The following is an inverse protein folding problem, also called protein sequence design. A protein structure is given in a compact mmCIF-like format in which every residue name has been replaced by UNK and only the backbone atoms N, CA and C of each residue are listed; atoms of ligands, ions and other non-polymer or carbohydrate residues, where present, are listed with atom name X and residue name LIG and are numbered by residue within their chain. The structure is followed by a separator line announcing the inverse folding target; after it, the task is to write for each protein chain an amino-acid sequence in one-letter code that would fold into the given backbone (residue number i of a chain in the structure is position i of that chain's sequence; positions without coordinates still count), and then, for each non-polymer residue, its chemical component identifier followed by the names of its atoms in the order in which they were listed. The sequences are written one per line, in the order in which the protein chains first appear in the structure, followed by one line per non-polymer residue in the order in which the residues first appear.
data_IF_797668274313
#
_entry.id   IF_797668274313
#
_cell.length_a   1.000
_cell.length_b   1.000
_cell.length_c   1.000
_cell.angle_alpha   90.00
_cell.angle_beta   90.00
_cell.angle_gamma   90.00
#
_symmetry.space_group_name_H-M   'P 1'
#
loop_
_entity.id
_entity.type
_entity.pdbx_description
1 polymer ?
#
# COMPACT_ATOMS: atom_id res chain seq x y z
N UNK A 1 5.07 -2.25 22.15
CA UNK A 1 7.19 -1.70 21.06
C UNK A 1 7.10 -2.68 20.38
N UNK A 2 7.19 -4.09 19.92
CA UNK A 2 7.64 -5.04 18.87
C UNK A 2 7.04 -4.09 17.29
N UNK A 3 6.11 -3.95 17.50
CA UNK A 3 5.38 -3.64 16.02
C UNK A 3 6.05 -1.91 15.63
N UNK A 4 6.11 -1.14 16.69
CA UNK A 4 7.18 0.25 16.50
C UNK A 4 8.38 -0.31 15.93
N UNK A 5 9.30 -1.07 16.46
CA UNK A 5 10.73 -1.46 16.10
C UNK A 5 10.98 -1.82 14.60
N UNK A 6 9.45 -2.69 14.56
CA UNK A 6 9.47 -3.44 12.87
C UNK A 6 9.03 -2.17 11.85
N UNK A 7 8.26 -1.45 12.18
CA UNK A 7 8.03 -0.39 11.41
C UNK A 7 9.66 0.40 10.95
N UNK A 8 10.07 0.60 12.04
CA UNK A 8 10.98 2.15 11.93
C UNK A 8 12.09 1.25 10.75
N UNK A 9 12.40 -0.12 11.15
CA UNK A 9 13.68 -0.95 10.45
C UNK A 9 12.87 -1.23 8.79
N UNK A 10 11.49 -1.38 8.87
CA UNK A 10 10.88 -1.35 7.45
C UNK A 10 11.32 -0.03 6.77
N UNK A 11 10.82 1.09 7.14
CA UNK A 11 10.94 2.48 6.91
C UNK A 11 12.72 2.60 6.84
N UNK A 12 13.41 1.96 7.29
CA UNK A 12 14.72 2.24 7.18
C UNK A 12 15.68 1.37 6.02
N UNK A 13 15.22 0.04 6.14
CA UNK A 13 15.75 -0.88 4.62
C UNK A 13 14.54 -0.17 3.32
N UNK A 14 14.04 0.46 3.43
CA UNK A 14 12.76 1.06 2.41
C UNK A 14 12.67 2.42 2.21
N UNK A 15 13.46 3.03 2.40
CA UNK A 15 13.25 4.59 2.32
C UNK A 15 11.82 5.32 1.59
N UNK A 16 12.36 4.71 0.09
CA UNK A 16 11.78 5.73 -0.85
C UNK A 16 10.34 4.73 -1.07
N UNK A 17 10.19 3.33 -0.78
CA UNK A 17 8.64 2.74 -0.99
C UNK A 17 8.49 3.15 0.39
N UNK A 18 8.16 3.88 1.67
CA UNK A 18 8.12 4.25 2.58
C UNK A 18 7.33 5.65 2.36
N UNK A 19 8.12 6.45 1.85
CA UNK A 19 8.10 8.06 0.99
C UNK A 19 6.93 8.01 -0.03
N UNK A 20 6.73 6.61 -1.00
CA UNK A 20 5.79 6.64 -1.98
C UNK A 20 4.67 5.82 -1.46
N UNK A 21 4.45 4.91 -0.45
CA UNK A 21 2.96 4.79 0.33
C UNK A 21 2.57 6.15 1.03
N UNK A 22 3.24 7.13 2.17
CA UNK A 22 3.22 8.19 2.57
C UNK A 22 2.47 9.17 1.38
N UNK A 23 3.21 9.28 0.15
CA UNK A 23 2.47 10.32 -0.60
C UNK A 23 1.24 10.02 -1.19
N UNK A 24 1.45 8.69 -1.86
CA UNK A 24 -0.27 8.31 -2.19
C UNK A 24 -1.44 8.06 -1.29
N UNK A 25 -0.88 7.65 0.15
CA UNK A 25 -2.04 7.53 0.68
C UNK A 25 -2.54 8.90 1.46
N UNK A 26 -1.06 9.50 1.92
CA UNK A 26 -1.69 11.28 2.09
C UNK A 26 -2.28 11.84 1.29
N UNK A 27 -2.13 11.92 0.02
CA UNK A 27 -2.77 12.54 -1.19
C UNK A 27 -4.69 12.48 -1.26
N UNK A 28 -4.69 11.27 -0.74
CA UNK A 28 -6.05 10.06 -0.75
C UNK A 28 -6.31 9.51 -2.42
N UNK A 29 -6.35 8.26 -2.22
CA UNK A 29 -7.19 7.37 -3.26
C UNK A 29 -8.01 7.71 -3.43
N UNK A 30 -8.39 8.01 -4.83
CA UNK A 30 -10.00 8.11 -5.21
C UNK A 30 -10.23 7.23 -6.50
N UNK A 31 -11.40 6.99 -6.34
CA UNK A 31 -12.55 6.30 -7.37
C UNK A 31 -11.39 6.28 -8.73
N UNK A 32 -10.99 5.26 -9.84
CA UNK A 32 -10.81 5.10 -10.97
C UNK A 32 -9.02 5.56 -10.55
N UNK A 33 -7.98 5.54 -9.64
CA UNK A 33 -6.96 4.99 -9.45
C UNK A 33 -6.40 3.92 -10.06
N UNK A 34 -5.40 4.07 -11.01
CA UNK A 34 -4.82 2.69 -11.13
C UNK A 34 -3.51 2.26 -10.01
N UNK A 35 -4.03 1.13 -9.39
CA UNK A 35 -2.80 0.89 -9.01
C UNK A 35 -1.91 -0.12 -9.73
N UNK A 36 -0.62 -0.51 -10.04
CA UNK A 36 0.10 -1.76 -10.62
C UNK A 36 1.13 -2.25 -9.23
N UNK A 37 1.48 -3.11 -9.50
CA UNK A 37 1.99 -3.92 -9.04
C UNK A 37 2.54 -5.03 -9.24
N UNK A 38 4.21 -4.99 -9.53
CA UNK A 38 4.88 -5.75 -9.85
C UNK A 38 5.91 -6.08 -8.71
N UNK A 39 5.71 -7.54 -8.81
CA UNK A 39 6.93 -8.45 -8.19
C UNK A 39 7.47 -8.98 -8.72
N UNK A 40 9.32 -9.24 -8.25
CA UNK A 40 10.40 -9.90 -8.82
C UNK A 40 10.73 -10.71 -7.83
N UNK A 41 10.20 -12.32 -7.82
CA UNK A 41 11.44 -13.37 -6.98
C UNK A 41 12.90 -13.55 -7.22
N UNK A 42 13.56 -13.66 -6.61
CA UNK A 42 15.29 -14.04 -6.71
C UNK A 42 15.22 -14.91 -8.28
N UNK A 43 15.96 -14.65 -9.27
CA UNK A 43 16.04 -15.55 -10.02
C UNK A 43 14.60 -15.76 -11.04
N UNK A 44 13.26 -15.62 -10.45
CA UNK A 44 11.88 -15.53 -11.26
C UNK A 44 11.98 -14.28 -12.53
N UNK A 45 11.04 -14.86 -13.82
CA UNK A 45 10.26 -13.21 -14.17
C UNK A 45 9.29 -12.49 -13.38
N UNK A 46 9.74 -10.91 -13.54
CA UNK A 46 8.67 -10.22 -12.82
C UNK A 46 7.26 -10.54 -13.47
N UNK A 47 6.55 -10.94 -12.24
CA UNK A 47 4.71 -11.02 -12.42
C UNK A 47 3.93 -9.26 -12.28
N UNK A 48 3.24 -8.66 -13.09
CA UNK A 48 3.00 -7.87 -12.82
C UNK A 48 1.01 -7.81 -12.84
N UNK A 49 0.42 -6.79 -12.15
CA UNK A 49 -1.09 -7.04 -12.51
C UNK A 49 -1.58 -5.31 -11.72
N UNK A 50 -2.78 -5.17 -12.24
CA UNK A 50 -3.27 -3.87 -11.55
C UNK A 50 -4.75 -3.93 -11.10
N UNK A 51 -5.23 -2.97 -11.03
CA UNK A 51 -6.28 -2.57 -9.98
C UNK A 51 -6.75 -1.38 -10.74
N UNK A 52 -7.80 -1.29 -11.13
CA UNK A 52 -8.49 0.62 -10.64
C UNK A 52 -9.38 0.00 -9.79
N UNK A 53 -9.09 1.18 -8.63
CA UNK A 53 -10.00 0.99 -7.85
C UNK A 53 -11.62 1.83 -7.73
N UNK A 54 -12.60 1.00 -7.01
CA UNK A 54 -14.14 1.06 -7.43
C UNK A 54 -14.32 1.71 -5.92
N UNK A 55 -15.37 2.50 -5.89
CA UNK A 55 -16.09 3.12 -4.66
C UNK A 55 -16.13 2.05 -4.00
N UNK A 56 -16.70 0.73 -4.29
CA UNK A 56 -17.22 -0.22 -3.29
C UNK A 56 -15.87 -0.20 -2.11
N UNK A 57 -14.10 -0.48 -3.09
CA UNK A 57 -13.01 -0.72 -2.43
C UNK A 57 -12.91 0.31 -1.12
N UNK A 58 -13.26 1.51 -2.17
CA UNK A 58 -13.43 2.81 -0.42
C UNK A 58 -14.12 2.46 0.05
N UNK A 59 -15.49 2.17 0.39
CA UNK A 59 -16.31 2.00 1.35
C UNK A 59 -16.14 1.07 2.17
N UNK A 60 -15.67 -0.19 2.02
CA UNK A 60 -14.62 -1.29 2.57
C UNK A 60 -13.29 -0.36 3.51
N UNK A 61 -12.48 0.12 2.87
CA UNK A 61 -11.52 0.56 3.59
C UNK A 61 -12.08 1.30 4.74
N UNK A 62 -12.82 2.45 4.81
CA UNK A 62 -13.38 3.34 5.61
C UNK A 62 -14.30 2.19 6.58
N UNK A 63 -15.27 1.13 5.92
CA UNK A 63 -15.99 0.59 7.22
C UNK A 63 -14.63 -0.51 8.00
N UNK A 64 -14.09 -1.12 7.54
CA UNK A 64 -12.44 -1.57 8.35
C UNK A 64 -11.51 -0.63 8.94
N UNK A 65 -11.47 0.49 8.69
CA UNK A 65 -11.19 1.58 9.82
C UNK A 65 -12.11 2.23 10.92
N UNK A 66 -12.99 2.23 10.39
CA UNK A 66 -14.40 2.44 11.98
C UNK A 66 -14.33 1.09 12.63
N UNK A 67 -14.32 -0.15 12.07
CA UNK A 67 -14.12 -0.84 13.09
C UNK A 67 -12.33 -1.34 14.09
N UNK A 68 -11.67 -0.97 13.42
CA UNK A 68 -10.15 -0.60 14.10
C UNK A 68 -10.24 0.24 15.43
N UNK A 69 -11.27 1.31 15.81
CA UNK A 69 -11.34 2.25 16.52
C UNK A 69 -11.60 1.48 18.21
#
# INVERSE_FOLDING_TARGET
MKIMNARNKFVENHPKFAAFLNAVFSAGITEGTVIEITVTKPGEEPITTNMKVLQSDLDLLDELKNLAQ
#
